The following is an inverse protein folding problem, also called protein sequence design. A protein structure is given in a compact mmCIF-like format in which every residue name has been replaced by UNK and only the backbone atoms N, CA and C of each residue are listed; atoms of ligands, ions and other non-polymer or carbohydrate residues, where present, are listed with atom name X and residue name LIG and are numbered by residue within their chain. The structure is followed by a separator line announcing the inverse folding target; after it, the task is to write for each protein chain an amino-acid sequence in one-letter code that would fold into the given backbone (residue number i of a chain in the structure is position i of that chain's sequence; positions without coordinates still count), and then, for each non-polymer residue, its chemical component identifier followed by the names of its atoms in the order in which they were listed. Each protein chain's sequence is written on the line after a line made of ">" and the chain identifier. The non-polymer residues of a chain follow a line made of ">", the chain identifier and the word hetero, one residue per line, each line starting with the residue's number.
data_IF_112977221944
#
_entry.id   IF_112977221944
#
_cell.length_a   1.000
_cell.length_b   1.000
_cell.length_c   1.000
_cell.angle_alpha   90.00
_cell.angle_beta   90.00
_cell.angle_gamma   90.00
#
_symmetry.space_group_name_H-M   'P 1'
#
loop_
_entity.id
_entity.type
_entity.pdbx_description
1 polymer ?
#
# COMPACT_ATOMS: atom_id res chain seq x y z
N UNK A 1 12.77 -9.30 -4.76
CA UNK A 1 12.58 -8.58 -3.68
C UNK A 1 12.93 -7.64 -2.96
N UNK A 2 12.11 -6.67 -2.80
CA UNK A 2 12.88 -5.38 -2.40
C UNK A 2 12.61 -5.30 -0.78
N UNK A 3 13.82 -3.89 0.10
CA UNK A 3 13.55 -4.16 1.32
C UNK A 3 13.17 -2.34 1.58
N UNK A 4 12.04 -1.84 1.57
CA UNK A 4 11.78 -0.36 1.61
C UNK A 4 10.86 -0.20 2.38
N UNK A 5 10.16 0.90 2.25
CA UNK A 5 9.41 1.86 3.03
C UNK A 5 8.46 2.07 1.96
N UNK A 6 6.39 1.51 2.76
CA UNK A 6 5.76 1.31 1.62
C UNK A 6 5.26 2.79 1.15
N UNK A 7 5.34 3.71 2.09
CA UNK A 7 5.05 5.35 1.95
C UNK A 7 6.00 5.94 0.79
N UNK A 8 7.16 4.94 0.48
CA UNK A 8 7.76 5.43 -0.74
C UNK A 8 8.74 4.00 -1.42
N UNK A 9 8.04 3.93 -2.39
CA UNK A 9 8.09 2.49 -3.01
C UNK A 9 9.24 2.60 -4.51
N UNK A 10 10.22 1.93 -4.39
CA UNK A 10 11.25 2.23 -5.50
C UNK A 10 10.84 1.78 -6.55
N UNK A 11 9.97 2.14 -7.33
CA UNK A 11 9.29 1.41 -8.56
C UNK A 11 8.23 2.60 -8.96
N UNK A 12 8.57 2.55 -10.29
CA UNK A 12 7.77 3.87 -11.29
C UNK A 12 6.40 3.15 -11.01
N UNK A 13 5.96 4.70 -11.23
CA UNK A 13 4.39 4.75 -11.47
C UNK A 13 3.43 3.68 -12.17
N UNK A 14 2.82 3.08 -12.03
CA UNK A 14 2.09 2.39 -12.93
C UNK A 14 2.73 0.92 -13.51
N UNK A 15 2.99 0.35 -12.16
CA UNK A 15 4.06 -0.55 -12.58
C UNK A 15 3.68 -2.10 -12.13
N UNK A 16 2.38 -2.16 -11.29
CA UNK A 16 2.02 -3.38 -10.90
C UNK A 16 0.83 -3.50 -11.18
N UNK A 17 0.25 -4.47 -11.70
CA UNK A 17 -1.71 -4.63 -12.00
C UNK A 17 -2.07 -5.02 -10.16
N UNK A 18 -1.73 -5.37 -9.38
CA UNK A 18 -2.47 -5.65 -8.31
C UNK A 18 -1.19 -5.36 -6.92
N UNK A 19 -2.23 -4.95 -5.70
CA UNK A 19 -1.32 -4.76 -4.86
C UNK A 19 -2.19 -5.36 -3.58
N UNK A 20 -0.97 -5.58 -2.85
CA UNK A 20 -1.84 -6.60 -1.56
C UNK A 20 -1.18 -6.23 -0.25
N UNK A 21 -1.84 -6.23 0.65
CA UNK A 21 -1.56 -5.18 1.86
C UNK A 21 -2.56 -6.23 3.16
N UNK A 22 -2.28 -7.28 4.19
CA UNK A 22 -2.28 -7.82 5.20
C UNK A 22 -2.09 -7.37 6.23
N UNK A 23 -2.83 -6.54 6.95
CA UNK A 23 -2.34 -5.42 8.71
C UNK A 23 -1.56 -5.00 8.38
N UNK A 24 -1.18 -4.22 8.18
CA UNK A 24 0.55 -3.44 8.01
C UNK A 24 -0.72 -1.56 8.14
N UNK A 25 -1.37 -1.47 7.44
CA UNK A 25 -1.72 0.34 7.41
C UNK A 25 -2.33 0.74 8.58
N UNK A 26 -2.53 -0.10 9.48
CA UNK A 26 -3.53 -0.08 10.57
C UNK A 26 -2.14 0.40 12.03
N UNK A 27 -0.90 0.16 11.76
CA UNK A 27 0.15 0.38 12.22
C UNK A 27 0.76 2.01 12.21
N UNK A 28 0.29 2.90 11.21
CA UNK A 28 0.62 3.52 10.91
C UNK A 28 0.32 5.14 11.66
N UNK A 29 0.85 5.62 13.03
CA UNK A 29 0.03 6.65 13.73
C UNK A 29 -0.39 7.53 13.10
N UNK A 30 -0.18 8.27 12.03
CA UNK A 30 -0.36 9.16 11.29
C UNK A 30 -1.81 9.20 9.92
N UNK A 31 -1.99 7.48 10.05
CA UNK A 31 -3.21 6.84 9.35
C UNK A 31 -2.57 6.49 7.84
N UNK A 32 -3.33 6.11 7.43
CA UNK A 32 -2.94 4.75 6.32
C UNK A 32 -2.94 5.96 4.95
N UNK A 33 -3.37 6.74 4.66
CA UNK A 33 -3.46 7.93 3.69
C UNK A 33 -2.19 7.59 2.37
N UNK A 34 -0.91 7.97 3.41
CA UNK A 34 0.21 8.40 2.51
C UNK A 34 0.54 6.43 1.87
N UNK A 35 0.59 5.54 2.77
CA UNK A 35 0.88 4.22 2.19
C UNK A 35 -0.48 3.50 1.03
N UNK A 36 -1.93 4.06 0.82
CA UNK A 36 -2.82 4.30 0.06
C UNK A 36 -2.52 4.70 -1.34
N UNK A 37 -1.91 5.72 -0.96
CA UNK A 37 -1.37 7.27 -2.26
C UNK A 37 -0.30 6.18 -2.74
N UNK A 38 0.95 5.93 -2.15
CA UNK A 38 1.96 5.49 -2.67
C UNK A 38 1.45 3.86 -3.51
N UNK A 39 0.50 3.43 -2.86
CA UNK A 39 0.15 1.66 -3.16
C UNK A 39 -0.49 2.33 -4.74
N UNK A 40 -1.88 3.27 -4.83
CA UNK A 40 -2.39 3.70 -6.03
C UNK A 40 -1.04 4.50 -7.44
N UNK A 41 -0.07 5.21 -6.76
CA UNK A 41 0.98 5.59 -7.05
C UNK A 41 1.47 4.48 -8.67
N UNK A 42 1.89 3.38 -7.22
CA UNK A 42 2.49 2.22 -8.32
C UNK A 42 1.72 0.95 -9.06
N UNK A 43 0.35 1.69 -9.21
CA UNK A 43 -0.62 0.40 -9.28
C UNK A 43 -1.14 1.09 -10.85
N UNK A 44 -1.24 0.10 -11.84
CA UNK A 44 -1.18 0.34 -13.41
C UNK A 44 -2.95 0.86 -13.54
N UNK A 45 -3.31 1.69 -14.62
CA UNK A 45 -4.52 1.88 -14.14
C UNK A 45 -5.87 0.79 -14.79
N UNK A 46 -6.71 0.77 -13.73
CA UNK A 46 -7.00 -0.49 -13.70
C UNK A 46 -6.78 -1.59 -12.53
N UNK A 47 -5.72 -1.56 -12.06
CA UNK A 47 -5.14 -1.87 -11.10
C UNK A 47 -5.47 -2.49 -9.56
N UNK A 48 -5.42 -3.30 -9.09
CA UNK A 48 -6.71 -3.75 -7.94
C UNK A 48 -5.69 -3.82 -6.90
N UNK A 49 -6.29 -3.21 -5.64
CA UNK A 49 -6.09 -3.32 -4.56
C UNK A 49 -6.39 -3.82 -3.44
N UNK A 50 -5.91 -4.76 -2.44
CA UNK A 50 -6.44 -5.53 -1.54
C UNK A 50 -5.96 -5.58 -0.20
N UNK A 51 -6.82 -4.18 0.30
CA UNK A 51 -6.22 -3.65 2.00
C UNK A 51 -7.37 -4.12 2.56
N UNK A 52 -6.59 -4.93 3.48
CA UNK A 52 -7.63 -5.42 4.85
C UNK A 52 -6.61 -5.13 5.89
N UNK A 53 -7.34 -4.82 7.38
CA UNK A 53 -6.81 -4.49 8.57
C UNK A 53 -7.88 -4.92 9.49
N UNK A 54 -7.27 -5.48 10.44
CA UNK A 54 -8.27 -5.99 11.96
C UNK A 54 -9.57 -4.71 12.14
N UNK A 55 -10.28 -5.31 12.38
CA UNK A 55 -11.46 -4.64 12.92
C UNK A 55 -11.60 -3.90 14.47
N UNK A 56 -10.52 -4.81 14.98
CA UNK A 56 -9.88 -4.07 16.34
C UNK A 56 -8.36 -3.78 16.63
N UNK A 57 -8.08 -2.63 16.47
CA UNK A 57 -6.99 -2.77 16.13
C UNK A 57 -6.68 -2.07 17.74
N UNK A 58 -5.51 -2.50 18.64
CA UNK A 58 -5.11 -2.14 20.05
C UNK A 58 -4.52 -0.90 20.25
#
# INVERSE_FOLDING_TARGET
>A
LAQTDVHALPFPKSFFGAYLSYGVVEHFPQGPQQAILEAHRVLKPGGLIFMMVPADNP
#
